data_IF_934331803256
#
_entry.id   IF_934331803256
#
_cell.length_a   1.000
_cell.length_b   1.000
_cell.length_c   1.000
_cell.angle_alpha   90.00
_cell.angle_beta   90.00
_cell.angle_gamma   90.00
#
_symmetry.space_group_name_H-M   'P 1'
#
loop_
_entity.id
_entity.type
_entity.pdbx_description
1 polymer ?
#
# COMPACT_ATOMS: atom_id res chain seq x y z
N UNK A 1 -6.34 -16.21 13.15
CA UNK A 1 -5.34 -15.54 12.21
C UNK A 1 -4.14 -14.91 13.03
N UNK A 2 -3.44 -15.32 12.07
CA UNK A 2 -1.80 -15.57 12.32
C UNK A 2 -1.20 -13.89 13.07
N UNK A 3 -0.78 -14.48 14.11
CA UNK A 3 -0.39 -13.19 14.35
C UNK A 3 1.25 -12.58 13.50
N UNK A 4 0.95 -11.30 13.38
CA UNK A 4 1.86 -10.88 12.18
C UNK A 4 2.08 -9.66 13.02
N UNK A 5 2.40 -9.77 14.32
CA UNK A 5 3.13 -9.04 15.25
C UNK A 5 3.76 -9.19 16.23
N UNK A 6 4.92 -8.71 16.73
CA UNK A 6 6.20 -8.95 17.42
C UNK A 6 6.13 -7.79 18.09
N UNK A 7 6.67 -7.96 19.90
CA UNK A 7 7.50 -7.49 20.48
C UNK A 7 9.13 -7.12 20.07
N UNK A 8 9.59 -6.02 20.52
CA UNK A 8 10.63 -5.68 19.39
C UNK A 8 12.33 -6.54 20.47
N UNK A 9 11.54 -6.97 22.14
CA UNK A 9 12.40 -8.22 22.63
C UNK A 9 12.49 -9.75 21.61
N UNK A 10 11.13 -10.03 21.57
CA UNK A 10 10.98 -11.28 20.62
C UNK A 10 11.16 -11.04 19.41
N UNK A 11 10.59 -10.48 18.72
CA UNK A 11 11.97 -10.05 17.09
C UNK A 11 13.44 -10.23 17.11
N UNK A 12 14.05 -9.33 18.11
CA UNK A 12 15.20 -9.61 18.48
C UNK A 12 15.84 -10.96 18.55
N UNK A 13 15.23 -11.73 19.56
CA UNK A 13 15.58 -12.80 19.79
C UNK A 13 15.34 -14.21 18.91
N UNK A 14 14.60 -13.99 17.95
CA UNK A 14 14.17 -14.51 16.63
C UNK A 14 14.13 -13.81 15.70
N UNK A 15 14.86 -13.23 14.89
CA UNK A 15 15.15 -11.95 13.54
C UNK A 15 14.84 -13.12 12.92
N UNK A 16 15.72 -14.62 12.84
CA UNK A 16 15.59 -15.60 11.59
C UNK A 16 13.78 -15.74 11.03
N UNK A 17 13.13 -16.34 11.90
CA UNK A 17 11.94 -16.29 12.00
C UNK A 17 10.97 -14.90 11.83
N UNK A 18 11.00 -14.37 12.03
CA UNK A 18 10.61 -12.91 11.44
C UNK A 18 10.69 -12.86 10.09
N UNK A 19 11.92 -12.69 9.74
CA UNK A 19 12.56 -12.79 8.15
C UNK A 19 11.50 -13.60 7.54
N UNK A 20 11.86 -15.25 7.87
CA UNK A 20 10.95 -15.73 7.19
C UNK A 20 9.43 -15.95 7.11
N UNK A 21 8.89 -15.18 8.41
CA UNK A 21 7.25 -15.17 8.41
C UNK A 21 7.42 -13.53 7.47
N UNK A 22 7.84 -12.73 6.72
CA UNK A 22 7.73 -11.58 5.94
C UNK A 22 8.35 -12.39 4.71
N UNK A 23 9.00 -13.41 4.20
CA UNK A 23 8.85 -13.77 3.25
C UNK A 23 8.03 -14.90 3.38
N UNK A 24 7.39 -15.53 3.76
CA UNK A 24 6.24 -16.48 3.42
C UNK A 24 4.96 -15.89 3.34
N UNK A 25 4.65 -15.16 4.45
CA UNK A 25 3.29 -14.99 4.95
C UNK A 25 2.83 -13.33 4.79
N UNK A 26 4.07 -12.48 4.43
CA UNK A 26 3.80 -10.97 4.33
C UNK A 26 3.98 -10.53 5.18
N UNK A 27 3.81 -9.20 5.71
CA UNK A 27 4.37 -8.56 6.16
C UNK A 27 4.06 -8.43 7.83
N UNK A 28 5.35 -8.26 8.60
CA UNK A 28 5.07 -8.94 10.03
C UNK A 28 5.35 -7.36 10.68
N UNK A 29 4.16 -6.79 11.70
CA UNK A 29 4.86 -5.74 12.63
C UNK A 29 5.63 -5.85 14.07
N UNK A 30 6.52 -4.90 13.93
CA UNK A 30 6.82 -4.61 15.70
C UNK A 30 7.00 -3.57 16.15
N UNK A 31 6.49 -3.97 17.61
CA UNK A 31 6.25 -3.14 18.47
C UNK A 31 7.31 -2.78 19.07
N UNK A 32 7.36 -1.59 19.59
CA UNK A 32 8.07 -1.15 21.13
C UNK A 32 6.94 -0.57 22.37
N UNK A 33 7.58 -1.24 23.40
CA UNK A 33 6.71 -0.62 24.41
C UNK A 33 4.63 -0.42 23.97
N UNK A 34 4.18 -2.08 23.24
CA UNK A 34 3.66 -2.41 22.94
C UNK A 34 2.92 -1.02 21.80
N UNK A 35 3.56 -0.57 21.63
CA UNK A 35 3.06 0.51 20.32
C UNK A 35 3.78 0.02 18.98
N UNK A 36 2.52 -0.46 18.05
CA UNK A 36 3.62 -0.42 16.33
C UNK A 36 4.63 0.26 16.17
N UNK A 37 5.44 0.06 15.61
CA UNK A 37 6.72 1.38 15.23
C UNK A 37 7.59 1.08 14.11
N UNK A 38 7.52 -0.66 13.81
CA UNK A 38 8.24 -0.54 12.25
C UNK A 38 7.46 -1.95 12.01
N UNK A 39 7.79 -2.04 10.70
CA UNK A 39 7.20 -3.17 9.54
C UNK A 39 7.94 -3.23 8.56
N UNK A 40 8.64 -5.33 8.63
CA UNK A 40 9.42 -5.73 8.07
C UNK A 40 8.81 -6.55 6.72
N UNK A 41 9.00 -6.40 5.73
CA UNK A 41 8.36 -6.60 4.37
C UNK A 41 9.50 -7.53 3.77
N UNK A 42 9.04 -8.02 2.70
CA UNK A 42 10.36 -8.52 1.88
C UNK A 42 10.55 -7.39 0.83
N UNK A 43 11.86 -7.37 0.30
CA UNK A 43 12.33 -6.45 -0.63
C UNK A 43 11.31 -6.23 -1.90
N UNK A 44 11.31 -7.39 -2.64
CA UNK A 44 10.29 -7.36 -3.74
C UNK A 44 9.20 -6.72 -3.29
N UNK A 45 8.29 -7.10 -2.07
CA UNK A 45 7.35 -5.87 -1.98
C UNK A 45 7.17 -4.41 -1.23
N UNK A 46 8.47 -4.60 -0.73
CA UNK A 46 9.39 -3.29 -0.36
C UNK A 46 9.08 -2.36 -2.35
N UNK A 47 10.16 -2.89 -3.06
CA UNK A 47 10.24 -2.35 -4.11
C UNK A 47 9.05 -2.33 -5.30
N UNK A 48 8.14 -2.96 -5.30
CA UNK A 48 6.99 -3.17 -5.62
C UNK A 48 6.01 -1.66 -5.65
N UNK A 49 5.72 -1.62 -3.78
CA UNK A 49 5.05 -0.59 -3.63
C UNK A 49 5.88 0.54 -3.52
N UNK A 50 6.96 0.27 -3.75
CA UNK A 50 7.90 2.06 -3.86
C UNK A 50 8.17 2.81 -5.31
N UNK A 51 7.74 1.37 -6.23
CA UNK A 51 7.67 1.78 -7.27
C UNK A 51 6.75 2.82 -7.92
N UNK A 52 7.09 3.89 -8.42
CA UNK A 52 6.17 5.09 -8.72
C UNK A 52 4.94 4.11 -9.53
N UNK A 53 3.92 4.59 -9.28
CA UNK A 53 2.73 3.94 -10.13
C UNK A 53 3.24 5.47 -11.43
N UNK A 54 3.06 4.85 -12.12
CA UNK A 54 3.42 5.52 -13.56
C UNK A 54 3.26 6.70 -13.79
N UNK A 55 3.41 8.12 -14.87
CA UNK A 55 2.80 9.02 -14.52
C UNK A 55 1.22 9.06 -14.94
N UNK A 56 0.48 10.05 -14.49
CA UNK A 56 -1.01 9.94 -14.93
C UNK A 56 -1.48 10.41 -16.47
N UNK A 57 -0.12 9.95 -17.04
CA UNK A 57 -0.18 10.60 -18.76
C UNK A 57 -0.13 9.03 -19.05
N UNK A 58 0.95 8.37 -18.77
CA UNK A 58 1.12 6.78 -19.41
C UNK A 58 0.24 6.34 -18.79
N UNK A 59 -0.74 6.32 -17.25
CA UNK A 59 -2.07 5.80 -17.27
C UNK A 59 -2.63 5.93 -18.43
N UNK A 60 -3.72 7.46 -18.49
CA UNK A 60 -4.41 7.44 -19.46
C UNK A 60 -4.01 6.84 -21.09
N UNK A 61 -2.85 7.09 -21.33
CA UNK A 61 -2.02 6.51 -22.73
C UNK A 61 -2.44 4.76 -22.99
N UNK A 62 -2.01 3.86 -21.75
CA UNK A 62 -2.28 2.76 -21.50
C UNK A 62 -3.82 2.47 -20.75
N UNK A 63 -5.04 3.54 -20.81
CA UNK A 63 -5.75 2.92 -20.54
C UNK A 63 -6.94 2.25 -21.38
N UNK A 64 -7.75 1.13 -21.26
CA UNK A 64 -8.74 0.95 -22.03
C UNK A 64 -9.94 1.72 -22.51
N UNK A 65 -9.86 3.22 -22.23
CA UNK A 65 -10.65 4.27 -22.70
C UNK A 65 -9.89 5.02 -23.43
N UNK A 66 -8.71 4.40 -23.78
CA UNK A 66 -7.99 5.43 -24.68
C UNK A 66 -8.96 5.58 -25.86
N UNK A 67 -8.75 6.93 -27.19
CA UNK A 67 -9.92 6.97 -27.98
C UNK A 67 -11.51 7.21 -27.96
N UNK A 68 -11.90 6.94 -26.54
CA UNK A 68 -13.46 7.07 -26.72
C UNK A 68 -13.53 8.70 -26.90
N UNK A 69 -14.58 9.22 -27.71
CA UNK A 69 -15.15 10.21 -27.77
C UNK A 69 -15.57 10.97 -26.74
N UNK A 70 -15.14 11.91 -25.50
CA UNK A 70 -15.51 12.36 -24.24
C UNK A 70 -16.59 13.80 -24.88
N UNK A 71 -17.95 13.51 -24.39
CA UNK A 71 -18.46 15.02 -24.56
C UNK A 71 -17.19 16.06 -23.64
N UNK A 72 -16.97 17.10 -23.95
CA UNK A 72 -16.67 17.55 -23.03
C UNK A 72 -17.18 19.34 -22.83
N UNK A 73 -18.65 19.05 -23.02
CA UNK A 73 -19.34 20.35 -22.80
C UNK A 73 -18.87 20.40 -20.80
N UNK A 74 -19.02 21.75 -21.05
CA UNK A 74 -19.13 22.34 -19.15
C UNK A 74 -20.26 21.82 -18.56
N UNK A 75 -20.55 20.66 -17.44
CA UNK A 75 -21.57 21.16 -17.19
C UNK A 75 -22.25 22.05 -16.64
N UNK A 76 -23.47 22.10 -16.42
CA UNK A 76 -23.91 23.60 -15.74
C UNK A 76 -24.59 23.02 -14.35
N UNK A 77 -24.28 21.81 -13.81
CA UNK A 77 -24.66 21.51 -12.57
C UNK A 77 -24.25 22.06 -11.34
N UNK A 78 -25.25 22.23 -10.37
CA UNK A 78 -24.82 22.84 -9.34
C UNK A 78 -24.33 22.67 -8.29
N UNK A 79 -23.42 21.01 -8.42
CA UNK A 79 -22.93 20.66 -7.50
C UNK A 79 -23.39 19.59 -7.11
N UNK A 80 -22.86 19.02 -5.77
CA UNK A 80 -23.57 18.46 -4.75
C UNK A 80 -24.23 18.90 -3.88
N UNK A 81 -25.00 18.79 -2.99
CA UNK A 81 -25.53 19.09 -1.77
C UNK A 81 -24.39 18.96 -0.84
N UNK A 82 -24.25 19.67 0.06
CA UNK A 82 -22.90 19.17 0.97
C UNK A 82 -23.97 19.77 2.30
N UNK A 83 -24.39 18.88 3.49
CA UNK A 83 -24.63 18.77 4.56
C UNK A 83 -22.96 18.93 5.81
N UNK A 84 -22.98 20.04 5.82
CA UNK A 84 -22.10 20.30 7.29
C UNK A 84 -22.15 20.01 8.17
#
# INVERSE_FOLDING_TARGET
MVKNTWALQDAKNGFSRVVDSALKNGPQTVTRHGKETVVIVSVEEYRKAAEPSGSVIDFFQNSPLRGIKLDAKRSKNAGREIVL
#
